data_IF_407211529698
#
_entry.id   IF_407211529698
#
_cell.length_a   1.000
_cell.length_b   1.000
_cell.length_c   1.000
_cell.angle_alpha   90.00
_cell.angle_beta   90.00
_cell.angle_gamma   90.00
#
_symmetry.space_group_name_H-M   'P 1'
#
loop_
_entity.id
_entity.type
_entity.pdbx_description
1 polymer ?
#
# COMPACT_ATOMS: atom_id res chain seq x y z
N UNK A 1 -18.90 -68.92 -18.02
CA UNK A 1 -17.71 -68.90 -19.77
C UNK A 1 -17.87 -67.52 -19.83
N UNK A 2 -16.95 -66.92 -20.62
CA UNK A 2 -16.24 -66.26 -20.91
C UNK A 2 -16.78 -65.36 -22.36
N UNK A 3 -16.96 -63.92 -22.61
CA UNK A 3 -16.68 -63.13 -23.60
C UNK A 3 -18.56 -63.12 -24.49
N UNK A 4 -18.49 -61.60 -25.15
CA UNK A 4 -17.60 -60.73 -25.78
C UNK A 4 -18.11 -59.41 -25.93
N UNK A 5 -17.05 -58.38 -26.49
CA UNK A 5 -16.80 -56.81 -26.00
C UNK A 5 -18.04 -56.22 -27.48
N UNK A 6 -18.03 -55.37 -26.99
CA UNK A 6 -18.07 -54.00 -28.12
C UNK A 6 -18.72 -52.94 -27.47
N UNK A 7 -17.68 -52.12 -27.42
CA UNK A 7 -17.12 -50.40 -27.96
C UNK A 7 -17.88 -49.24 -28.84
N UNK A 8 -18.45 -48.14 -27.38
CA UNK A 8 -18.23 -46.66 -28.08
C UNK A 8 -19.29 -46.51 -29.06
N UNK A 9 -20.14 -44.90 -29.08
CA UNK A 9 -19.74 -43.45 -29.25
C UNK A 9 -20.63 -42.66 -28.93
N UNK A 10 -20.67 -41.36 -28.60
CA UNK A 10 -21.17 -40.71 -27.74
C UNK A 10 -22.19 -39.41 -28.30
N UNK A 11 -22.48 -38.59 -27.17
CA UNK A 11 -23.26 -37.39 -27.17
C UNK A 11 -23.71 -37.00 -25.74
N UNK A 12 -23.00 -36.45 -24.94
CA UNK A 12 -23.56 -35.17 -25.34
C UNK A 12 -24.83 -33.65 -24.48
N UNK A 13 -23.74 -33.95 -23.47
CA UNK A 13 -24.64 -33.10 -22.26
C UNK A 13 -24.03 -31.84 -22.00
N UNK A 14 -23.89 -30.52 -22.79
CA UNK A 14 -23.49 -29.25 -22.19
C UNK A 14 -24.53 -29.18 -21.15
N UNK A 15 -24.16 -29.41 -19.70
CA UNK A 15 -24.53 -28.80 -18.32
C UNK A 15 -24.05 -27.98 -18.14
N UNK A 16 -24.92 -26.62 -18.53
CA UNK A 16 -23.85 -25.71 -18.10
C UNK A 16 -23.81 -25.44 -16.46
N UNK A 17 -22.63 -25.70 -16.06
CA UNK A 17 -22.53 -25.76 -14.68
C UNK A 17 -22.83 -24.35 -14.15
N UNK A 18 -23.83 -24.09 -13.17
CA UNK A 18 -23.95 -23.41 -12.15
C UNK A 18 -23.22 -22.69 -11.68
N UNK A 19 -22.71 -21.39 -11.90
CA UNK A 19 -21.07 -21.04 -11.12
C UNK A 19 -22.06 -20.06 -9.92
N UNK A 20 -22.38 -20.90 -8.84
CA UNK A 20 -22.46 -20.39 -7.39
C UNK A 20 -21.11 -19.85 -7.37
N UNK A 21 -21.11 -18.74 -6.99
CA UNK A 21 -20.78 -17.62 -6.61
C UNK A 21 -20.94 -17.57 -4.84
N UNK A 22 -20.35 -18.77 -4.15
CA UNK A 22 -20.83 -18.41 -2.79
C UNK A 22 -19.23 -18.04 -2.57
N UNK A 23 -19.66 -16.79 -2.13
CA UNK A 23 -18.24 -15.80 -1.56
C UNK A 23 -18.14 -16.06 0.00
N UNK A 24 -17.48 -17.21 -0.02
CA UNK A 24 -17.20 -17.40 0.80
C UNK A 24 -15.87 -17.21 1.35
N UNK A 25 -16.05 -16.13 1.84
CA UNK A 25 -14.71 -14.99 2.31
C UNK A 25 -13.80 -16.39 2.60
N UNK A 26 -11.99 -16.86 2.40
CA UNK A 26 -11.89 -17.76 2.37
C UNK A 26 -10.48 -16.85 3.66
N UNK A 27 -11.03 -17.99 4.76
CA UNK A 27 -10.84 -17.49 5.98
C UNK A 27 -9.25 -17.63 6.06
N UNK A 28 -8.07 -17.44 6.16
CA UNK A 28 -6.90 -17.87 6.14
C UNK A 28 -6.95 -18.47 7.62
N UNK A 29 -6.47 -19.53 7.43
CA UNK A 29 -6.13 -20.66 8.40
C UNK A 29 -4.74 -20.62 9.48
N UNK A 30 -3.79 -19.95 8.48
CA UNK A 30 -2.22 -19.33 9.11
C UNK A 30 -2.56 -18.03 10.26
N UNK A 31 -3.60 -17.37 10.51
CA UNK A 31 -3.59 -16.30 11.23
C UNK A 31 -3.19 -16.50 12.58
N UNK A 32 -4.03 -17.84 13.37
CA UNK A 32 -3.90 -18.27 14.58
C UNK A 32 -2.58 -18.61 14.96
N UNK A 33 -1.49 -18.98 14.07
CA UNK A 33 -0.45 -19.45 14.32
C UNK A 33 0.79 -18.33 14.06
N UNK A 34 0.24 -17.39 12.98
CA UNK A 34 1.69 -16.22 12.88
C UNK A 34 1.06 -15.56 13.16
N UNK A 35 0.40 -14.91 13.81
CA UNK A 35 -0.46 -13.48 14.80
C UNK A 35 0.36 -14.13 16.06
N UNK A 36 1.23 -12.75 16.61
CA UNK A 36 1.73 -12.77 18.07
C UNK A 36 1.22 -11.24 18.32
N UNK A 37 0.28 -10.80 18.73
CA UNK A 37 0.18 -9.20 19.16
C UNK A 37 0.88 -8.94 20.30
N UNK A 38 1.00 -9.98 21.06
CA UNK A 38 2.50 -9.43 22.51
C UNK A 38 4.01 -8.86 21.90
N UNK A 39 4.27 -10.26 21.23
CA UNK A 39 5.62 -9.80 20.75
C UNK A 39 5.57 -8.54 19.83
N UNK A 40 4.38 -8.63 19.00
CA UNK A 40 4.82 -7.26 18.04
C UNK A 40 4.59 -5.79 18.88
N UNK A 41 4.19 -6.06 20.44
CA UNK A 41 3.80 -4.88 21.10
C UNK A 41 5.49 -4.48 21.32
N UNK A 42 5.86 -5.45 22.00
CA UNK A 42 7.46 -5.20 22.90
C UNK A 42 8.57 -5.03 21.57
N UNK A 43 7.85 -5.91 20.24
CA UNK A 43 8.93 -5.13 18.87
C UNK A 43 8.88 -3.93 19.48
N UNK A 44 7.61 -3.36 18.91
CA UNK A 44 7.39 -1.82 18.38
C UNK A 44 7.91 -0.80 19.98
N UNK A 45 7.89 -1.37 20.80
CA UNK A 45 7.80 -0.35 21.81
C UNK A 45 9.53 -0.13 21.98
N UNK A 46 10.71 -1.02 21.43
CA UNK A 46 11.92 -1.47 21.63
C UNK A 46 11.66 -0.49 20.53
N UNK A 47 11.97 -0.83 19.17
CA UNK A 47 12.18 -0.33 17.75
C UNK A 47 11.58 0.60 17.16
N UNK A 48 10.72 0.90 17.33
CA UNK A 48 9.34 1.28 16.84
C UNK A 48 9.08 1.16 15.35
N UNK A 49 8.46 1.85 14.66
CA UNK A 49 7.95 2.07 12.89
C UNK A 49 9.22 2.42 12.30
N UNK A 50 9.67 1.72 11.67
CA UNK A 50 11.03 1.89 11.10
C UNK A 50 10.62 2.32 9.50
N UNK A 51 11.84 3.51 9.36
CA UNK A 51 11.20 4.31 7.97
C UNK A 51 11.92 3.45 6.66
N UNK A 52 12.88 2.54 7.25
CA UNK A 52 14.16 1.66 5.97
C UNK A 52 14.31 0.60 6.55
N UNK A 53 14.32 -0.25 5.66
CA UNK A 53 14.78 -1.42 5.57
C UNK A 53 16.62 -1.95 5.99
N UNK A 54 16.22 -2.39 7.52
CA UNK A 54 17.95 -2.36 8.18
C UNK A 54 18.31 -3.67 7.41
N UNK A 55 18.13 -4.30 6.37
CA UNK A 55 18.90 -5.42 5.84
C UNK A 55 19.42 -4.67 4.26
N UNK A 56 18.28 -3.77 3.93
CA UNK A 56 18.74 -2.73 2.92
C UNK A 56 20.17 -1.89 3.13
N UNK A 57 20.41 -1.23 4.67
CA UNK A 57 21.66 -0.69 4.86
C UNK A 57 23.04 -1.40 4.70
N UNK A 58 22.65 -3.12 4.88
CA UNK A 58 23.83 -3.94 5.13
C UNK A 58 24.39 -4.03 3.42
N UNK A 59 23.52 -3.90 2.75
CA UNK A 59 24.51 -3.54 1.25
C UNK A 59 24.66 -2.94 0.46
N UNK A 60 25.91 -2.58 -0.33
CA UNK A 60 26.29 -1.73 -0.85
C UNK A 60 25.52 -0.58 -1.59
N UNK A 61 25.72 0.33 -1.61
CA UNK A 61 24.60 0.73 -2.58
C UNK A 61 24.72 0.96 -4.06
N UNK A 62 23.28 0.49 -4.60
CA UNK A 62 23.53 -0.08 -6.00
C UNK A 62 23.54 1.54 -6.69
N UNK A 63 24.67 1.01 -8.01
CA UNK A 63 25.33 2.48 -8.51
C UNK A 63 24.61 2.04 -9.96
N UNK A 64 23.79 1.19 -9.70
CA UNK A 64 23.12 0.97 -11.44
C UNK A 64 21.43 1.03 -10.84
N UNK A 65 21.13 1.88 -10.93
CA UNK A 65 19.68 1.90 -11.44
C UNK A 65 19.34 3.81 -11.39
N UNK A 66 18.77 3.60 -12.74
CA UNK A 66 18.22 5.27 -13.03
C UNK A 66 16.89 5.43 -12.44
N UNK A 67 16.33 6.84 -12.28
CA UNK A 67 15.21 6.87 -11.47
C UNK A 67 14.07 5.86 -11.17
N UNK A 68 13.82 5.40 -10.81
CA UNK A 68 13.33 4.11 -10.69
C UNK A 68 12.42 4.43 -9.09
N UNK A 69 11.12 5.16 -8.83
CA UNK A 69 10.48 5.01 -7.58
C UNK A 69 10.09 4.17 -6.71
N UNK A 70 10.80 3.55 -6.53
CA UNK A 70 10.49 1.86 -5.31
C UNK A 70 9.55 2.52 -4.15
N UNK A 71 9.06 1.71 -4.38
CA UNK A 71 7.82 1.28 -2.59
C UNK A 71 8.86 1.11 -1.75
N UNK A 72 9.13 2.35 -0.98
CA UNK A 72 10.06 2.77 0.23
C UNK A 72 8.87 1.65 1.66
N UNK A 73 7.44 1.05 1.53
CA UNK A 73 6.67 0.48 2.62
C UNK A 73 7.60 -0.49 2.86
N UNK A 74 7.28 -0.78 4.30
CA UNK A 74 7.88 -1.52 4.64
C UNK A 74 6.85 -3.09 5.45
N UNK A 75 7.12 -3.78 5.29
CA UNK A 75 6.68 -4.92 5.55
C UNK A 75 6.41 -5.57 7.01
N UNK A 76 5.73 -5.57 8.38
CA UNK A 76 6.13 -6.18 9.32
C UNK A 76 5.63 -7.09 9.61
N UNK A 77 5.97 -7.98 10.23
CA UNK A 77 5.77 -9.63 10.32
C UNK A 77 5.11 -9.66 11.46
N UNK A 78 3.53 -10.21 11.57
CA UNK A 78 2.82 -10.00 12.41
C UNK A 78 3.19 -10.74 13.86
N UNK A 79 4.53 -11.74 13.71
CA UNK A 79 4.69 -12.82 14.34
C UNK A 79 5.48 -11.94 15.77
N UNK A 80 6.42 -11.48 14.76
CA UNK A 80 7.90 -11.11 15.60
C UNK A 80 7.93 -9.59 15.44
N UNK A 81 7.21 -8.89 15.01
CA UNK A 81 7.72 -7.48 14.53
C UNK A 81 8.69 -7.13 13.41
N UNK A 82 9.14 -7.97 13.05
CA UNK A 82 10.51 -7.70 11.99
C UNK A 82 9.95 -6.92 11.02
N UNK A 83 10.95 -5.62 10.86
CA UNK A 83 10.37 -4.56 9.73
C UNK A 83 11.12 -5.16 8.22
N UNK A 84 10.78 -5.39 7.57
CA UNK A 84 11.92 -5.53 6.33
C UNK A 84 10.77 -4.75 4.95
N UNK A 85 11.58 -5.02 3.65
CA UNK A 85 11.33 -4.59 2.46
C UNK A 85 10.72 -5.75 1.87
N UNK A 86 9.38 -4.91 0.61
CA UNK A 86 8.41 -5.62 -0.03
C UNK A 86 9.27 -6.70 -1.06
N UNK A 87 8.31 -6.62 -1.89
CA UNK A 87 8.33 -7.48 -2.89
C UNK A 87 9.08 -6.47 -4.00
N UNK A 88 8.65 -5.51 -4.05
CA UNK A 88 9.19 -4.41 -5.41
C UNK A 88 10.58 -3.97 -4.88
N UNK A 89 11.41 -4.33 -4.28
CA UNK A 89 12.61 -4.14 -3.50
C UNK A 89 13.75 -5.31 -3.57
N UNK A 90 14.31 -5.42 -2.05
CA UNK A 90 15.02 -6.38 -2.02
C UNK A 90 14.57 -7.31 -1.58
N UNK A 91 13.31 -7.71 -1.16
CA UNK A 91 12.37 -9.18 -0.69
C UNK A 91 12.65 -9.18 0.47
N UNK A 92 13.25 -8.28 1.32
CA UNK A 92 13.60 -8.90 2.60
C UNK A 92 12.66 -9.45 3.73
N UNK A 93 11.52 -8.82 3.54
CA UNK A 93 10.38 -9.59 4.23
C UNK A 93 10.37 -11.19 3.59
N UNK A 94 10.78 -11.40 2.24
CA UNK A 94 10.48 -12.77 1.80
C UNK A 94 11.36 -13.92 2.24
N UNK A 95 12.87 -13.56 2.38
CA UNK A 95 13.66 -13.36 3.38
C UNK A 95 13.26 -13.91 3.96
N UNK A 96 12.94 -13.08 5.67
CA UNK A 96 12.69 -13.29 6.84
C UNK A 96 11.48 -14.32 6.65
N UNK A 97 10.67 -14.39 5.88
CA UNK A 97 9.87 -15.65 6.36
C UNK A 97 10.00 -17.13 5.70
N UNK A 98 11.35 -17.44 4.85
CA UNK A 98 11.97 -18.16 4.32
C UNK A 98 13.30 -18.81 5.28
N UNK A 99 13.55 -17.79 6.42
CA UNK A 99 14.91 -18.10 6.99
C UNK A 99 13.54 -19.42 8.13
N UNK A 100 14.32 -20.29 8.47
CA UNK A 100 14.21 -21.24 9.75
C UNK A 100 14.28 -20.89 11.38
N UNK A 101 12.54 -20.78 11.39
CA UNK A 101 12.11 -19.93 12.60
C UNK A 101 11.62 -21.59 13.61
N UNK A 102 11.23 -21.34 14.76
CA UNK A 102 10.24 -22.15 15.88
C UNK A 102 9.06 -21.88 15.57
N UNK A 103 8.99 -20.48 15.09
CA UNK A 103 7.31 -20.03 14.99
C UNK A 103 6.91 -19.90 13.89
N UNK A 104 5.57 -19.81 13.66
CA UNK A 104 5.42 -20.08 11.85
C UNK A 104 5.26 -18.21 11.88
N UNK A 105 6.35 -17.70 10.60
CA UNK A 105 6.22 -16.28 10.88
C UNK A 105 5.43 -15.83 9.39
N UNK A 106 4.42 -16.91 8.53
CA UNK A 106 3.73 -17.08 7.22
C UNK A 106 3.05 -15.61 7.33
N UNK A 107 2.76 -14.62 8.32
CA UNK A 107 2.02 -13.27 8.11
C UNK A 107 2.91 -11.83 8.44
N UNK A 108 2.43 -11.15 7.52
CA UNK A 108 2.63 -9.32 7.75
C UNK A 108 1.82 -8.58 6.80
N UNK A 109 2.15 -7.04 7.61
CA UNK A 109 1.05 -6.36 7.24
C UNK A 109 2.18 -5.01 6.32
N UNK A 110 1.51 -4.31 5.33
CA UNK A 110 2.62 -3.33 5.03
C UNK A 110 2.03 -2.27 6.04
N UNK A 111 2.73 -1.66 6.43
CA UNK A 111 3.35 -0.43 6.75
C UNK A 111 2.35 0.75 6.79
N UNK A 112 2.46 1.12 5.40
CA UNK A 112 1.57 2.51 4.69
C UNK A 112 0.48 2.14 3.95
N UNK A 113 0.23 1.15 3.80
CA UNK A 113 -1.87 0.80 2.88
C UNK A 113 -2.53 0.33 3.88
N UNK A 114 -1.41 -0.97 4.92
CA UNK A 114 -2.33 -1.36 5.99
C UNK A 114 -3.28 -2.52 4.98
N UNK A 115 -2.50 -2.96 4.09
CA UNK A 115 -3.08 -4.79 3.56
C UNK A 115 -1.88 -5.57 4.26
N UNK A 116 -3.05 -6.73 4.23
CA UNK A 116 -2.01 -8.33 5.51
C UNK A 116 -1.59 -8.91 4.14
N UNK A 117 -1.06 -9.86 4.75
CA UNK A 117 -0.07 -11.02 3.38
C UNK A 117 0.04 -12.15 4.23
N UNK A 118 -0.05 -12.90 3.31
CA UNK A 118 0.08 -14.69 4.10
C UNK A 118 0.91 -14.78 3.50
N UNK A 119 2.33 -15.43 3.40
CA UNK A 119 3.51 -16.38 2.42
C UNK A 119 2.74 -17.68 2.17
N UNK A 120 1.98 -18.03 3.18
CA UNK A 120 1.88 -19.79 3.26
C UNK A 120 0.76 -19.71 1.54
N UNK A 121 -0.51 -18.87 2.55
CA UNK A 121 -1.41 -18.98 1.13
C UNK A 121 -1.29 -18.38 0.00
N UNK A 122 0.21 -17.45 0.01
CA UNK A 122 0.52 -16.67 -1.14
C UNK A 122 -0.30 -15.23 -1.91
N UNK A 123 -1.24 -15.17 -0.86
CA UNK A 123 -2.60 -14.67 -0.82
C UNK A 123 -2.79 -13.07 0.27
N UNK A 124 -3.11 -12.12 -0.23
CA UNK A 124 -3.54 -11.14 0.47
C UNK A 124 -4.81 -11.69 0.98
N UNK A 125 -4.72 -11.43 2.36
CA UNK A 125 -5.45 -11.69 3.83
C UNK A 125 -6.69 -10.48 4.00
N UNK A 126 -8.19 -11.05 3.96
CA UNK A 126 -8.80 -10.11 4.82
C UNK A 126 -8.61 -9.74 5.96
N UNK A 127 -8.18 -8.55 6.10
CA UNK A 127 -8.35 -8.44 7.53
C UNK A 127 -9.26 -8.58 8.59
N UNK A 128 -10.30 -8.16 8.05
CA UNK A 128 -11.95 -8.53 8.68
C UNK A 128 -12.35 -9.82 9.07
N UNK A 129 -11.40 -11.06 8.49
CA UNK A 129 -11.84 -12.25 8.54
C UNK A 129 -12.09 -12.79 9.89
N UNK A 130 -11.08 -12.28 11.19
CA UNK A 130 -10.59 -12.91 12.01
C UNK A 130 -10.39 -11.71 13.27
N UNK A 131 -11.27 -11.72 13.99
CA UNK A 131 -10.61 -10.38 15.29
C UNK A 131 -9.24 -10.78 15.86
N UNK A 132 -8.60 -11.70 15.77
CA UNK A 132 -7.38 -11.66 16.22
C UNK A 132 -6.93 -11.04 15.37
N UNK A 133 -7.05 -10.90 13.89
CA UNK A 133 -6.11 -10.20 13.11
C UNK A 133 -6.60 -8.45 12.66
N UNK A 134 -7.94 -8.35 13.01
CA UNK A 134 -8.29 -7.14 13.47
C UNK A 134 -8.21 -5.86 14.36
N UNK A 135 -7.58 -6.68 15.30
CA UNK A 135 -7.26 -6.19 16.93
C UNK A 135 -5.21 -5.79 16.60
N UNK A 136 -5.10 -6.75 16.15
CA UNK A 136 -3.84 -6.17 16.12
C UNK A 136 -3.70 -5.22 14.70
N UNK A 137 -4.19 -5.50 13.65
CA UNK A 137 -4.93 -3.85 12.39
C UNK A 137 -5.04 -3.18 13.48
N UNK A 138 -5.57 -2.73 13.72
CA UNK A 138 -6.38 -1.37 14.64
C UNK A 138 -5.20 -1.21 15.72
N UNK A 139 -5.15 -1.38 16.23
CA UNK A 139 -3.74 -1.77 17.06
C UNK A 139 -2.35 -0.51 16.00
N UNK A 140 -1.90 -1.83 15.62
CA UNK A 140 -1.37 -1.00 14.47
C UNK A 140 -1.11 0.41 14.40
N UNK A 141 -2.51 0.71 13.59
CA UNK A 141 -2.49 1.80 12.81
C UNK A 141 -2.95 2.53 14.06
N UNK A 142 -3.16 2.54 15.40
CA UNK A 142 -3.38 3.58 15.92
C UNK A 142 -1.83 3.91 16.30
N UNK A 143 -1.11 3.03 16.69
CA UNK A 143 0.40 3.20 16.97
C UNK A 143 1.33 4.09 16.26
N UNK A 144 0.87 4.10 14.90
CA UNK A 144 1.40 4.63 13.95
C UNK A 144 0.71 6.28 13.82
N UNK A 145 -0.36 6.64 14.06
CA UNK A 145 -0.67 7.48 14.29
C UNK A 145 0.01 8.46 15.21
N UNK A 146 -0.16 7.68 16.43
CA UNK A 146 0.26 8.39 17.62
C UNK A 146 2.04 8.88 17.55
N UNK A 147 2.96 7.45 16.88
CA UNK A 147 3.67 8.45 16.22
C UNK A 147 4.30 9.40 15.61
N UNK A 148 3.27 9.45 14.79
CA UNK A 148 3.43 10.99 14.40
C UNK A 148 3.07 12.17 15.06
N UNK A 149 2.20 12.22 15.99
CA UNK A 149 1.89 13.33 16.90
C UNK A 149 3.34 13.32 17.66
N UNK A 150 3.85 12.81 18.17
CA UNK A 150 5.03 13.09 18.85
C UNK A 150 6.00 13.44 18.09
N UNK A 151 6.25 13.64 17.00
CA UNK A 151 7.67 13.56 15.87
C UNK A 151 7.72 15.36 15.84
N UNK A 152 6.48 15.76 16.24
CA UNK A 152 5.87 17.31 16.01
C UNK A 152 6.16 17.87 17.37
N UNK A 153 6.47 17.47 18.40
CA UNK A 153 6.49 17.90 19.27
C UNK A 153 8.22 17.84 20.36
N UNK A 154 9.06 17.85 19.62
CA UNK A 154 10.32 18.09 19.87
C UNK A 154 11.20 19.09 19.61
N UNK A 155 11.80 19.92 20.62
CA UNK A 155 12.36 21.31 20.34
C UNK A 155 13.75 21.07 20.42
N UNK A 156 14.73 20.56 18.66
CA UNK A 156 15.68 20.67 19.28
C UNK A 156 16.53 20.88 17.39
N UNK A 157 16.08 22.66 17.25
CA UNK A 157 17.74 23.10 16.12
C UNK A 157 17.85 22.60 15.22
N UNK A 158 17.53 23.49 14.05
CA UNK A 158 18.34 23.99 12.85
C UNK A 158 18.08 22.86 11.74
N UNK A 159 16.94 23.67 10.73
CA UNK A 159 17.20 24.38 9.65
C UNK A 159 16.29 24.21 8.49
N UNK A 160 15.03 24.95 8.22
CA UNK A 160 14.61 25.66 7.10
C UNK A 160 13.61 24.21 6.01
N UNK A 161 12.49 24.57 6.77
CA UNK A 161 11.00 24.35 6.14
C UNK A 161 10.41 25.76 5.91
N UNK A 162 9.85 26.12 4.63
CA UNK A 162 9.14 26.46 3.64
C UNK A 162 7.83 26.24 4.26
N UNK A 163 7.03 27.71 4.70
CA UNK A 163 5.77 27.71 4.88
C UNK A 163 5.11 27.13 3.87
N UNK A 164 4.13 26.07 4.14
CA UNK A 164 2.90 25.56 3.00
C UNK A 164 1.79 26.04 4.13
N UNK A 165 1.41 27.00 4.18
CA UNK A 165 0.36 27.62 4.77
C UNK A 165 -1.15 26.86 3.89
N UNK A 166 -1.44 25.71 4.33
CA UNK A 166 -2.83 25.38 3.96
C UNK A 166 -3.56 25.94 4.64
N UNK A 167 -4.56 27.49 3.56
CA UNK A 167 -5.37 28.36 3.81
C UNK A 167 -6.58 27.54 3.02
N UNK A 168 -7.42 27.29 4.59
CA UNK A 168 -9.05 27.13 4.51
C UNK A 168 -9.58 28.28 4.37
N UNK A 169 -10.24 27.72 3.21
CA UNK A 169 -11.28 28.97 2.69
C UNK A 169 -12.79 28.69 3.27
N UNK A 170 -13.60 30.46 4.14
CA UNK A 170 -14.55 29.97 3.93
C UNK A 170 -15.47 31.03 2.81
N UNK A 171 -16.53 29.94 2.06
CA UNK A 171 -17.51 30.80 1.07
C UNK A 171 -17.63 31.88 1.70
N UNK A 172 -18.04 33.29 1.21
CA UNK A 172 -19.57 33.69 1.61
C UNK A 172 -19.64 34.74 0.24
N UNK A 173 -20.45 34.84 -0.84
CA UNK A 173 -21.30 36.00 -1.16
C UNK A 173 -20.89 37.44 -1.32
N UNK A 174 -21.06 38.03 -2.78
CA UNK A 174 -21.38 39.42 -3.01
C UNK A 174 -21.12 40.69 -2.85
N UNK A 175 -20.43 41.50 -3.49
CA UNK A 175 -20.83 42.24 -4.56
C UNK A 175 -20.08 42.99 -4.75
N UNK A 176 -19.80 43.54 -6.33
CA UNK A 176 -19.60 44.97 -6.51
C UNK A 176 -17.82 44.98 -6.80
N UNK A 177 -17.19 45.84 -7.82
CA UNK A 177 -16.09 46.31 -7.81
C UNK A 177 -14.95 45.39 -7.79
N UNK A 178 -14.10 45.66 -9.16
CA UNK A 178 -12.99 45.32 -9.10
C UNK A 178 -11.82 46.19 -8.52
N UNK A 179 -10.96 45.61 -8.01
CA UNK A 179 -9.35 45.94 -8.09
C UNK A 179 -8.71 44.93 -8.87
N UNK A 180 -7.98 45.50 -9.54
CA UNK A 180 -6.86 44.62 -10.41
C UNK A 180 -5.81 44.59 -9.38
N UNK A 181 -5.08 43.46 -8.39
CA UNK A 181 -4.18 43.78 -7.99
C UNK A 181 -3.11 42.27 -8.47
N UNK A 182 -2.31 42.53 -9.30
CA UNK A 182 -0.70 41.81 -9.63
C UNK A 182 -0.31 41.26 -8.53
N UNK A 183 -0.55 39.91 -8.15
CA UNK A 183 0.59 39.34 -7.43
C UNK A 183 1.19 38.04 -8.27
N UNK A 184 2.02 38.74 -8.49
CA UNK A 184 3.32 37.40 -9.55
C UNK A 184 4.16 36.76 -8.78
N UNK A 185 3.67 35.29 -8.97
CA UNK A 185 4.70 34.42 -8.98
C UNK A 185 3.98 33.60 -10.11
N UNK A 186 4.57 33.96 -11.12
CA UNK A 186 4.96 33.36 -12.40
C UNK A 186 6.24 31.94 -12.19
N UNK A 187 5.97 30.98 -11.96
CA UNK A 187 6.10 29.90 -12.79
C UNK A 187 5.22 29.60 -14.00
N UNK A 188 6.17 29.79 -15.22
CA UNK A 188 5.39 30.24 -16.35
C UNK A 188 4.86 28.81 -16.74
N UNK A 189 3.74 27.81 -16.52
CA UNK A 189 2.77 26.79 -16.53
C UNK A 189 1.92 27.53 -17.55
N UNK A 190 1.83 26.39 -19.10
CA UNK A 190 0.96 27.02 -20.19
C UNK A 190 -0.31 26.61 -19.47
N UNK A 191 -1.04 27.83 -19.91
CA UNK A 191 -2.58 27.47 -19.67
C UNK A 191 -3.16 26.02 -20.69
N UNK A 192 -3.33 25.65 -19.23
CA UNK A 192 -4.16 24.28 -19.92
C UNK A 192 -5.16 24.84 -20.48
N UNK A 193 -5.53 24.14 -22.30
CA UNK A 193 -6.27 23.93 -23.18
C UNK A 193 -7.40 22.42 -23.02
N UNK A 194 -8.72 22.98 -23.38
CA UNK A 194 -9.87 21.76 -23.05
C UNK A 194 -9.40 20.46 -24.36
N UNK A 195 -9.44 19.73 -23.63
CA UNK A 195 -8.85 18.64 -24.40
C UNK A 195 -10.11 17.59 -25.47
N UNK A 196 -10.25 17.65 -26.48
CA UNK A 196 -11.53 17.07 -27.45
C UNK A 196 -11.90 15.45 -26.85
N UNK A 197 -13.00 15.41 -27.12
CA UNK A 197 -13.80 14.06 -26.26
C UNK A 197 -13.76 13.16 -27.90
N UNK A 198 -12.94 12.25 -27.53
CA UNK A 198 -13.52 11.42 -28.86
C UNK A 198 -13.93 10.15 -28.31
N UNK A 199 -14.78 10.29 -27.30
CA UNK A 199 -15.90 8.62 -26.73
C UNK A 199 -15.32 8.33 -25.85
N UNK A 200 -15.61 7.98 -24.91
CA UNK A 200 -14.84 7.65 -23.29
C UNK A 200 -13.63 7.66 -23.01
N UNK A 201 -13.07 9.40 -23.64
CA UNK A 201 -12.31 9.74 -23.03
C UNK A 201 -12.17 10.51 -22.26
N UNK A 202 -12.85 10.91 -21.02
CA UNK A 202 -13.31 11.78 -20.38
C UNK A 202 -12.54 11.96 -18.87
N UNK A 203 -12.74 10.57 -18.54
CA UNK A 203 -11.70 9.86 -17.72
C UNK A 203 -10.30 10.23 -17.94
N UNK A 204 -9.65 9.91 -18.95
CA UNK A 204 -8.31 10.08 -19.46
C UNK A 204 -8.20 11.52 -19.41
N UNK A 205 -8.80 12.16 -20.21
CA UNK A 205 -8.81 13.67 -20.19
C UNK A 205 -8.28 15.07 -19.01
N UNK A 206 -9.66 14.05 -17.99
CA UNK A 206 -9.22 14.43 -16.39
C UNK A 206 -8.27 14.04 -16.14
N UNK A 207 -7.66 13.30 -16.11
CA UNK A 207 -6.54 12.71 -15.50
C UNK A 207 -4.92 13.73 -16.36
N UNK A 208 -5.24 13.93 -17.04
CA UNK A 208 -4.03 14.60 -18.01
C UNK A 208 -3.82 15.40 -17.57
N UNK A 209 -4.83 16.26 -17.39
CA UNK A 209 -5.65 17.35 -17.24
C UNK A 209 -4.86 18.17 -15.72
N UNK A 210 -4.74 17.27 -15.10
CA UNK A 210 -4.40 17.21 -13.47
C UNK A 210 -2.84 17.09 -13.36
N UNK A 211 -1.73 16.00 -14.40
CA UNK A 211 -0.63 15.86 -14.50
C UNK A 211 0.25 16.50 -15.42
N UNK A 212 -0.68 17.56 -16.27
CA UNK A 212 0.11 18.20 -16.96
C UNK A 212 0.26 19.89 -16.69
N UNK A 213 -0.79 20.03 -14.99
CA UNK A 213 -0.54 21.28 -14.57
C UNK A 213 0.26 21.30 -13.10
N UNK A 214 0.96 19.55 -12.87
CA UNK A 214 1.48 19.25 -11.56
C UNK A 214 3.41 19.96 -12.54
N UNK A 215 3.50 21.02 -11.49
CA UNK A 215 5.20 21.45 -11.85
C UNK A 215 6.15 20.85 -12.08
N UNK A 216 6.29 20.14 -10.99
CA UNK A 216 7.57 18.76 -10.82
C UNK A 216 7.43 17.79 -12.02
N UNK A 217 5.89 17.27 -13.04
CA UNK A 217 6.23 16.88 -13.85
C UNK A 217 6.70 16.96 -15.58
N UNK A 218 6.51 18.31 -15.66
CA UNK A 218 6.77 19.00 -16.33
C UNK A 218 8.40 18.94 -17.09
N UNK A 219 9.53 18.76 -16.29
CA UNK A 219 10.81 19.06 -16.50
C UNK A 219 11.30 17.77 -16.98
N UNK A 220 10.60 16.46 -17.29
CA UNK A 220 11.33 15.20 -17.38
C UNK A 220 11.81 15.27 -18.94
#
# INVERSE_FOLDING_TARGET
MNKKKHQNDPNGDESSESWDENQNSIECVHINKAVDLQRVKKSLTRTGFQTDCEECKKLPPDNDIGDIEYDLSLWLCLKCGNQACGRGRNKHALKHYNTPHSDSHAMCVNTTIWSAWCYDCDDEVNISCKKKLQEAMEFLRKQAESNKIKQISSPHTDNRILDIATTILPLSTSTGAMPKLTNSFSSTLPRARGLTNLGNTCFFNSVMQCLGQTPYLLEL
#
